data_IF_296428965606
#
_entry.id   IF_296428965606
#
_cell.length_a   1.000
_cell.length_b   1.000
_cell.length_c   1.000
_cell.angle_alpha   90.00
_cell.angle_beta   90.00
_cell.angle_gamma   90.00
#
_symmetry.space_group_name_H-M   'P 1'
#
loop_
_entity.id
_entity.type
_entity.pdbx_description
1 polymer ?
#
# COMPACT_ATOMS: atom_id res chain seq x y z
N UNK A 1 18.18 -17.88 17.72
CA UNK A 1 17.14 -16.93 17.26
C UNK A 1 15.36 -17.82 16.66
N UNK A 2 14.50 -17.44 17.02
CA UNK A 2 12.96 -18.19 17.07
C UNK A 2 12.81 -17.89 15.81
N UNK A 3 13.08 -18.47 14.81
CA UNK A 3 12.50 -18.53 13.17
C UNK A 3 10.84 -17.69 12.97
N UNK A 4 11.01 -16.51 12.64
CA UNK A 4 9.36 -15.97 12.84
C UNK A 4 8.58 -16.76 11.93
N UNK A 5 7.40 -17.20 13.17
CA UNK A 5 6.25 -17.86 12.73
C UNK A 5 5.33 -17.56 11.17
N UNK A 6 5.78 -15.86 11.08
CA UNK A 6 4.70 -15.40 10.11
C UNK A 6 5.78 -14.08 9.63
N UNK A 7 5.64 -14.55 7.95
CA UNK A 7 6.16 -13.37 7.12
C UNK A 7 5.04 -12.55 6.20
N UNK A 8 5.30 -11.08 6.24
CA UNK A 8 4.27 -10.62 5.41
C UNK A 8 4.85 -9.75 4.68
N UNK A 9 5.03 -9.88 3.42
CA UNK A 9 5.20 -9.11 2.20
C UNK A 9 4.27 -8.42 1.98
N UNK A 10 4.77 -6.63 1.31
CA UNK A 10 3.42 -6.44 0.52
C UNK A 10 4.67 -5.45 -0.79
N UNK A 11 3.58 -5.10 -1.41
CA UNK A 11 4.03 -3.66 -2.32
C UNK A 11 3.22 -2.91 -1.91
N UNK A 12 3.18 -1.70 -3.06
CA UNK A 12 1.96 -0.96 -3.30
C UNK A 12 0.30 -1.16 -3.60
N UNK A 13 0.41 -2.34 -4.08
CA UNK A 13 -1.32 -3.00 -4.58
C UNK A 13 -1.33 -4.55 -4.02
N UNK A 14 -0.82 -4.82 -3.74
CA UNK A 14 -0.78 -6.65 -2.52
C UNK A 14 0.10 -6.50 -1.46
N UNK A 15 -0.65 -7.32 -1.13
CA UNK A 15 0.18 -8.10 0.36
C UNK A 15 -0.46 -9.50 0.45
N UNK A 16 0.88 -10.42 1.15
CA UNK A 16 0.86 -11.44 0.96
C UNK A 16 1.12 -11.91 2.49
N UNK A 17 0.63 -12.40 2.97
CA UNK A 17 0.99 -13.90 4.90
C UNK A 17 1.38 -14.65 4.43
N UNK A 18 3.01 -15.52 4.93
CA UNK A 18 3.09 -16.45 4.77
C UNK A 18 3.81 -17.40 6.46
N UNK A 19 2.76 -18.46 6.49
CA UNK A 19 3.14 -19.02 7.82
C UNK A 19 4.52 -19.66 7.38
N UNK A 20 5.73 -19.56 8.15
CA UNK A 20 6.55 -20.94 8.36
C UNK A 20 6.87 -21.55 8.89
N UNK A 21 6.55 -22.81 7.99
CA UNK A 21 6.78 -24.28 8.90
C UNK A 21 7.81 -25.34 9.11
N UNK A 22 8.38 -25.15 9.70
CA UNK A 22 9.14 -26.39 10.08
C UNK A 22 9.66 -27.66 9.52
N UNK A 23 10.10 -28.11 9.08
CA UNK A 23 10.07 -29.51 8.42
C UNK A 23 11.26 -30.53 9.00
N UNK A 24 11.45 -31.30 9.70
CA UNK A 24 12.52 -31.91 10.12
C UNK A 24 13.64 -32.20 9.29
N UNK A 25 12.93 -32.52 7.88
CA UNK A 25 14.29 -32.99 6.89
C UNK A 25 14.25 -32.47 5.85
N UNK A 26 13.70 -30.85 5.55
CA UNK A 26 13.64 -30.24 3.94
C UNK A 26 14.12 -28.74 4.42
N UNK A 27 14.19 -28.63 5.52
CA UNK A 27 14.64 -27.22 6.02
C UNK A 27 13.12 -26.26 6.29
N UNK A 28 12.95 -24.79 6.33
CA UNK A 28 11.99 -24.12 6.47
C UNK A 28 11.30 -24.00 4.89
N UNK A 29 9.47 -24.32 5.58
CA UNK A 29 9.08 -23.93 4.04
C UNK A 29 7.68 -22.89 3.87
N UNK A 30 6.91 -22.05 3.54
CA UNK A 30 6.18 -20.64 3.29
C UNK A 30 4.80 -21.47 2.90
N UNK A 31 3.79 -21.51 3.33
CA UNK A 31 2.78 -21.59 3.27
C UNK A 31 1.86 -20.37 3.24
N UNK A 32 1.37 -20.10 2.00
CA UNK A 32 0.65 -19.02 2.33
C UNK A 32 -0.66 -18.68 2.84
N UNK A 33 -0.80 -18.11 3.39
CA UNK A 33 -2.42 -18.01 4.72
C UNK A 33 -3.18 -16.69 3.96
N UNK A 34 -2.88 -15.47 3.50
CA UNK A 34 -3.60 -15.34 2.96
C UNK A 34 -3.16 -13.69 1.96
N UNK A 35 -3.61 -13.55 1.16
CA UNK A 35 -3.53 -12.74 0.17
C UNK A 35 -4.35 -11.25 -0.16
N UNK A 36 -4.00 -10.51 -0.08
CA UNK A 36 -4.65 -8.72 -0.56
C UNK A 36 -4.48 -8.22 -1.66
N UNK A 37 -5.29 -7.71 -2.84
CA UNK A 37 -4.70 -6.80 -3.49
C UNK A 37 -5.30 -5.50 -3.14
N UNK A 38 -4.94 -4.26 -3.32
CA UNK A 38 -5.73 -3.25 -3.13
C UNK A 38 -6.29 -2.79 -4.30
N UNK A 39 -7.81 -2.74 -4.35
CA UNK A 39 -7.93 -2.52 -5.89
C UNK A 39 -7.92 -0.92 -6.39
N UNK A 40 -7.57 -0.41 -5.28
CA UNK A 40 -6.52 1.54 -5.98
C UNK A 40 -6.06 0.78 -6.72
N UNK A 41 -4.65 0.31 -6.42
CA UNK A 41 -3.20 0.49 -6.96
C UNK A 41 -3.26 0.39 -8.39
N UNK A 42 -4.51 -0.24 -8.86
CA UNK A 42 -4.24 -0.39 -10.51
C UNK A 42 -4.99 0.41 -11.33
N UNK A 43 -5.74 1.43 -10.66
CA UNK A 43 -5.84 2.51 -10.67
C UNK A 43 -5.16 3.38 -11.10
N UNK A 44 -4.74 3.64 -12.43
CA UNK A 44 -4.13 4.50 -13.51
C UNK A 44 -4.43 6.20 -12.62
N UNK A 45 -3.95 6.38 -12.20
CA UNK A 45 -4.23 7.98 -11.06
C UNK A 45 -4.42 8.69 -12.80
N UNK A 46 -4.00 8.58 -13.82
CA UNK A 46 -4.45 9.45 -15.58
C UNK A 46 -5.56 8.71 -15.43
N UNK A 47 -6.39 8.26 -15.17
CA UNK A 47 -8.23 7.90 -15.68
C UNK A 47 -8.80 8.15 -14.76
N UNK A 48 -8.61 8.43 -13.79
CA UNK A 48 -9.67 8.83 -12.54
C UNK A 48 -9.80 10.48 -12.68
N UNK A 49 -8.65 11.08 -12.71
CA UNK A 49 -8.55 12.38 -12.94
C UNK A 49 -8.79 12.92 -14.83
N UNK A 50 -9.00 11.98 -15.15
CA UNK A 50 -9.90 11.87 -16.53
C UNK A 50 -11.10 12.02 -17.01
N UNK A 51 -12.40 11.51 -16.06
CA UNK A 51 -12.96 11.71 -16.25
C UNK A 51 -13.56 13.08 -14.98
N UNK A 52 -12.46 13.36 -13.87
CA UNK A 52 -12.81 15.29 -13.21
C UNK A 52 -13.01 15.91 -14.35
N UNK A 53 -11.93 15.81 -15.29
CA UNK A 53 -11.29 17.17 -15.78
C UNK A 53 -12.46 17.46 -17.11
N UNK A 54 -13.62 16.77 -16.82
CA UNK A 54 -14.84 16.96 -17.96
C UNK A 54 -15.93 18.14 -17.70
N UNK A 55 -15.84 18.74 -16.59
CA UNK A 55 -16.39 19.59 -16.43
C UNK A 55 -15.63 20.75 -15.91
N UNK A 56 -14.76 21.61 -16.63
CA UNK A 56 -14.68 23.20 -16.49
C UNK A 56 -16.01 23.88 -17.01
N UNK A 57 -16.51 24.70 -16.35
CA UNK A 57 -17.49 26.00 -16.84
C UNK A 57 -16.29 26.98 -17.46
N UNK A 58 -17.00 26.39 -19.26
CA UNK A 58 -16.39 27.52 -19.40
C UNK A 58 -17.07 28.72 -19.73
N UNK A 59 -17.10 29.71 -18.69
CA UNK A 59 -17.85 31.25 -18.75
C UNK A 59 -15.95 32.15 -19.48
N UNK A 60 -16.18 32.34 -20.80
CA UNK A 60 -15.22 33.22 -20.87
C UNK A 60 -14.66 34.48 -20.25
N UNK A 61 -12.91 34.78 -19.97
CA UNK A 61 -12.88 35.64 -19.50
C UNK A 61 -10.84 35.51 -19.41
N UNK A 62 -10.37 36.27 -20.26
CA UNK A 62 -8.92 36.66 -20.02
C UNK A 62 -8.16 36.46 -19.23
N UNK A 63 -7.05 36.04 -18.96
CA UNK A 63 -5.90 35.98 -18.09
C UNK A 63 -5.15 34.79 -17.91
N UNK A 64 -3.87 34.78 -18.08
CA UNK A 64 -2.69 33.43 -18.26
C UNK A 64 -2.56 33.03 -16.27
N UNK A 65 -3.11 32.59 -16.00
CA UNK A 65 -2.57 31.69 -14.66
C UNK A 65 -3.04 30.18 -14.32
N UNK A 66 -2.89 29.54 -15.56
CA UNK A 66 -3.62 28.11 -15.80
C UNK A 66 -2.30 27.35 -15.79
N UNK A 67 -0.71 27.40 -14.95
CA UNK A 67 -0.17 26.47 -14.68
C UNK A 67 0.42 25.71 -13.49
N UNK A 68 0.55 26.35 -12.41
CA UNK A 68 1.01 26.32 -11.30
C UNK A 68 0.21 25.65 -10.08
N UNK A 69 -0.87 26.15 -10.59
CA UNK A 69 -2.25 25.75 -8.99
C UNK A 69 -2.30 24.33 -9.54
N UNK A 70 -2.75 23.73 -10.98
CA UNK A 70 -3.17 22.16 -11.41
C UNK A 70 -1.78 21.42 -11.14
N UNK A 71 -0.45 22.08 -11.03
CA UNK A 71 0.76 20.78 -10.48
C UNK A 71 0.73 20.51 -9.14
N UNK A 72 0.31 21.67 -7.77
CA UNK A 72 0.59 21.80 -7.17
C UNK A 72 -1.18 20.46 -6.40
N UNK A 73 -2.20 20.43 -7.04
CA UNK A 73 -2.90 20.38 -7.11
C UNK A 73 -3.31 18.62 -7.12
N UNK A 74 -2.53 18.26 -8.35
CA UNK A 74 -2.09 17.35 -8.55
C UNK A 74 -0.97 16.42 -8.01
N UNK A 75 0.09 17.15 -7.22
CA UNK A 75 1.02 16.32 -6.37
C UNK A 75 0.38 16.00 -5.11
N UNK A 76 -0.40 17.24 -4.55
CA UNK A 76 -1.42 16.93 -3.31
C UNK A 76 -2.21 15.98 -3.16
N UNK A 77 -3.03 15.03 -4.17
CA UNK A 77 -3.98 14.07 -4.21
C UNK A 77 -2.99 12.96 -4.72
N UNK A 78 -1.67 12.79 -5.30
CA UNK A 78 -0.90 11.52 -5.40
C UNK A 78 -0.36 10.84 -4.07
N UNK A 79 -0.27 12.21 -3.27
CA UNK A 79 0.63 12.27 -1.73
C UNK A 79 -0.25 11.40 -0.70
N UNK A 80 -1.70 11.98 -1.18
CA UNK A 80 -2.83 11.63 0.14
C UNK A 80 -3.34 10.17 -0.24
N UNK A 81 -3.38 9.96 -1.85
CA UNK A 81 -3.44 8.63 -2.17
C UNK A 81 -2.61 7.56 -1.89
N UNK A 82 -1.48 7.84 -1.73
CA UNK A 82 0.36 6.95 -1.16
C UNK A 82 -0.29 6.87 0.30
N UNK A 83 -0.50 7.76 1.06
CA UNK A 83 -0.61 7.70 2.35
C UNK A 83 -1.80 6.70 2.76
N UNK A 84 -3.03 7.14 2.23
CA UNK A 84 -4.25 5.92 2.13
C UNK A 84 -4.11 4.49 2.33
N UNK A 85 -3.62 4.18 0.68
CA UNK A 85 -2.83 2.77 0.46
C UNK A 85 -1.75 2.75 1.87
N UNK A 86 -1.30 2.96 2.33
CA UNK A 86 0.12 2.62 3.09
C UNK A 86 -0.64 2.59 4.45
N UNK A 87 -2.03 3.43 4.77
CA UNK A 87 -2.28 3.13 6.10
C UNK A 87 -3.35 2.01 6.10
N UNK A 88 -4.24 1.80 4.71
CA UNK A 88 -4.88 0.74 4.36
C UNK A 88 -3.92 -0.71 4.98
N UNK A 89 -2.80 -0.40 4.37
CA UNK A 89 -1.78 -1.55 4.23
C UNK A 89 -1.45 -2.26 5.67
N UNK A 90 -1.32 -0.89 6.62
CA UNK A 90 -0.58 -1.29 8.31
C UNK A 90 -2.00 -1.59 8.66
N UNK A 91 -3.28 -1.60 8.51
CA UNK A 91 -4.03 -2.36 9.36
C UNK A 91 -4.74 -3.45 8.96
N UNK A 92 -4.26 -4.03 7.82
CA UNK A 92 -4.29 -4.96 7.24
C UNK A 92 -3.40 -6.18 8.04
N UNK A 93 -2.53 -6.05 8.29
CA UNK A 93 -0.75 -5.96 8.90
C UNK A 93 -1.30 -6.37 10.48
N UNK A 94 -1.76 -5.57 10.89
CA UNK A 94 -2.07 -5.81 11.96
C UNK A 94 -3.37 -6.63 12.45
N UNK A 95 -4.22 -6.46 11.41
CA UNK A 95 -5.21 -8.07 11.38
C UNK A 95 -4.70 -8.98 11.31
N UNK A 96 -3.40 -9.38 10.58
CA UNK A 96 -3.25 -10.88 10.27
C UNK A 96 -2.21 -11.16 11.47
N UNK A 97 -1.45 -10.07 11.79
CA UNK A 97 -0.36 -10.04 12.62
C UNK A 97 -1.22 -10.77 14.53
N UNK A 98 -1.97 -9.96 14.58
CA UNK A 98 -3.25 -10.64 15.73
C UNK A 98 -3.81 -11.56 15.78
N UNK A 99 -3.89 -12.20 14.69
CA UNK A 99 -4.35 -13.50 14.15
C UNK A 99 -3.76 -14.59 14.48
N UNK A 100 -2.36 -13.91 13.99
CA UNK A 100 -1.70 -15.29 13.33
C UNK A 100 -0.14 -14.97 13.94
N UNK A 101 0.38 -13.68 14.09
CA UNK A 101 1.73 -13.23 14.22
C UNK A 101 1.76 -13.54 15.85
N UNK A 102 1.50 -13.69 16.82
CA UNK A 102 2.26 -14.55 18.37
C UNK A 102 3.48 -15.00 18.58
N UNK A 103 3.44 -15.49 17.70
CA UNK A 103 4.86 -16.23 18.25
C UNK A 103 6.40 -15.50 17.74
N UNK A 104 5.81 -14.02 16.75
CA UNK A 104 6.75 -13.38 16.03
C UNK A 104 6.70 -13.14 14.88
N UNK A 105 6.87 -12.03 13.88
CA UNK A 105 6.72 -12.19 12.81
C UNK A 105 7.46 -11.57 12.22
N UNK A 106 7.78 -11.39 10.88
CA UNK A 106 8.98 -10.25 10.09
C UNK A 106 7.75 -9.60 9.21
N UNK A 107 8.82 -8.44 8.06
CA UNK A 107 7.93 -7.70 7.32
C UNK A 107 8.64 -7.56 6.58
N UNK A 108 8.57 -7.22 5.55
CA UNK A 108 9.23 -7.07 3.99
C UNK A 108 8.59 -6.52 2.83
N UNK A 109 9.21 -5.12 2.50
CA UNK A 109 8.33 -3.97 1.61
C UNK A 109 9.46 -3.61 0.66
N UNK A 110 9.56 -2.81 -0.95
CA UNK A 110 9.84 -2.12 -0.94
C UNK A 110 10.49 -0.87 -0.55
N UNK A 111 11.64 -0.35 -0.73
CA UNK A 111 12.22 0.59 0.22
C UNK A 111 11.69 1.66 0.44
N UNK A 112 10.82 2.32 -0.76
CA UNK A 112 9.57 3.67 -1.21
C UNK A 112 8.57 3.39 -0.02
N UNK A 113 8.47 2.24 0.41
CA UNK A 113 7.02 2.07 0.98
C UNK A 113 7.31 1.59 2.58
N UNK A 114 8.67 0.45 2.76
CA UNK A 114 8.73 0.16 3.80
C UNK A 114 8.92 1.03 4.96
N UNK A 115 9.25 2.33 5.16
CA UNK A 115 9.35 3.10 7.02
C UNK A 115 8.24 3.57 7.06
N UNK A 116 7.27 4.63 5.74
CA UNK A 116 6.11 4.66 5.97
C UNK A 116 5.01 4.02 6.65
N UNK A 117 4.92 2.79 6.15
CA UNK A 117 4.47 1.28 6.76
C UNK A 117 4.71 0.79 8.22
N UNK A 118 6.01 1.00 8.28
CA UNK A 118 6.33 0.85 9.61
C UNK A 118 6.50 1.98 10.96
N UNK A 119 6.36 3.23 10.31
CA UNK A 119 5.58 4.55 11.16
C UNK A 119 3.97 4.16 11.23
N UNK A 120 3.49 3.19 10.62
CA UNK A 120 1.85 3.78 10.98
C UNK A 120 1.54 2.08 11.96
N UNK A 121 2.37 1.15 12.07
CA UNK A 121 2.05 0.28 12.83
C UNK A 121 2.64 0.39 14.15
N UNK A 122 1.18 -0.06 15.20
CA UNK A 122 1.57 -0.13 16.68
C UNK A 122 2.36 -0.37 17.44
#
# INVERSE_FOLDING_TARGET
>A
MIPSSLIIVTDRGSLKAYRVNETPTRGPSLQLVQAFNITDAHGRLVDKVSDLAGRFPVSGGAGGHHGAASIAERTQLATETDRRIQKELADQIVKIVSLNGKEGWSFAAPAEIHAAIVDLLP
#
